data_IF_384228808102
#
_entry.id   IF_384228808102
#
_cell.length_a   1.000
_cell.length_b   1.000
_cell.length_c   1.000
_cell.angle_alpha   90.00
_cell.angle_beta   90.00
_cell.angle_gamma   90.00
#
_symmetry.space_group_name_H-M   'P 1'
#
loop_
_entity.id
_entity.type
_entity.pdbx_description
1 polymer ?
#
# COMPACT_ATOMS: atom_id res chain seq x y z
N UNK A 1 -4.14 -3.32 26.03
CA UNK A 1 -3.27 -2.23 25.41
C UNK A 1 -2.61 -1.45 27.06
N UNK A 2 -1.61 -0.65 26.69
CA UNK A 2 -0.95 -0.15 27.83
C UNK A 2 -2.26 1.34 28.20
N UNK A 3 -2.26 1.18 29.41
CA UNK A 3 -3.20 2.37 30.25
C UNK A 3 -4.55 2.33 29.18
N UNK A 4 -4.96 0.96 28.73
CA UNK A 4 -6.77 1.22 28.04
C UNK A 4 -7.31 1.06 28.83
N UNK A 5 -8.40 0.27 29.67
CA UNK A 5 -9.75 -0.16 30.18
C UNK A 5 -10.39 -0.74 28.92
N UNK A 6 -11.00 -2.01 28.98
CA UNK A 6 -11.31 -2.90 27.95
C UNK A 6 -10.60 -2.86 26.95
N UNK A 7 -9.65 -2.88 26.51
CA UNK A 7 -9.00 -3.24 25.73
C UNK A 7 -7.68 -4.30 25.43
N UNK A 8 -7.90 -5.58 24.97
CA UNK A 8 -7.07 -6.05 24.67
C UNK A 8 -6.23 -6.54 23.11
N UNK A 9 -4.83 -6.84 23.95
CA UNK A 9 -4.40 -7.90 22.26
C UNK A 9 -4.47 -9.18 22.03
N UNK A 10 -4.90 -9.56 21.29
CA UNK A 10 -5.31 -10.88 21.28
C UNK A 10 -4.46 -11.54 19.68
N UNK A 11 -3.94 -12.09 19.87
CA UNK A 11 -2.95 -12.98 18.89
C UNK A 11 -3.45 -13.99 18.20
N UNK A 12 -3.74 -14.20 17.16
CA UNK A 12 -4.48 -15.48 16.39
C UNK A 12 -3.73 -16.20 15.56
N UNK A 13 -3.53 -18.08 15.48
CA UNK A 13 -2.73 -18.31 14.66
C UNK A 13 -3.81 -19.09 13.78
N UNK A 14 -3.70 -18.68 12.51
CA UNK A 14 -4.28 -19.61 11.16
C UNK A 14 -3.27 -20.50 10.16
N UNK A 15 -4.17 -21.75 10.11
CA UNK A 15 -3.17 -22.58 9.60
C UNK A 15 -2.83 -21.55 7.88
N UNK A 16 -1.99 -22.02 7.33
CA UNK A 16 -1.06 -21.48 5.87
C UNK A 16 -2.22 -22.19 4.75
N UNK A 17 -2.79 -23.60 4.63
CA UNK A 17 -4.26 -24.37 4.18
C UNK A 17 -5.26 -23.62 4.05
N UNK A 18 -5.39 -23.07 4.91
CA UNK A 18 -6.82 -21.72 4.86
C UNK A 18 -6.37 -20.77 3.43
N UNK A 19 -5.36 -20.62 3.00
CA UNK A 19 -5.34 -19.50 2.47
C UNK A 19 -4.79 -19.67 0.81
N UNK A 20 -5.30 -19.24 -0.38
CA UNK A 20 -4.98 -19.38 -1.29
C UNK A 20 -3.57 -18.84 -2.05
N UNK A 21 -2.98 -19.18 -2.17
CA UNK A 21 -1.41 -18.78 -3.21
C UNK A 21 -1.94 -17.51 -4.12
N UNK A 22 -0.87 -16.61 -3.57
CA UNK A 22 -0.77 -15.15 -4.07
C UNK A 22 -2.38 -14.59 -4.36
N UNK A 23 -3.29 -14.87 -3.60
CA UNK A 23 -4.55 -14.15 -3.20
C UNK A 23 -4.65 -13.05 -1.97
N UNK A 24 -4.01 -12.05 -2.07
CA UNK A 24 -4.87 -11.45 -1.02
C UNK A 24 -6.41 -10.91 -0.88
N UNK A 25 -7.13 -10.94 -1.75
CA UNK A 25 -8.46 -11.28 -1.85
C UNK A 25 -9.19 -12.33 -0.97
N UNK A 26 -8.70 -13.32 -1.10
CA UNK A 26 -8.74 -14.93 -0.24
C UNK A 26 -8.34 -14.67 0.95
N UNK A 27 -6.99 -13.73 1.61
CA UNK A 27 -6.14 -13.40 3.04
C UNK A 27 -7.27 -12.70 3.61
N UNK A 28 -7.41 -11.57 2.78
CA UNK A 28 -8.93 -10.40 3.35
C UNK A 28 -10.24 -10.79 3.50
N UNK A 29 -10.68 -11.75 3.01
CA UNK A 29 -12.02 -12.70 3.21
C UNK A 29 -11.74 -13.41 4.36
N UNK A 30 -10.76 -14.16 4.66
CA UNK A 30 -10.67 -14.94 5.39
C UNK A 30 -10.28 -14.53 6.76
N UNK A 31 -9.53 -13.19 6.86
CA UNK A 31 -9.34 -12.43 8.13
C UNK A 31 -10.31 -11.44 8.76
N UNK A 32 -10.52 -10.47 7.76
CA UNK A 32 -11.47 -9.10 8.25
C UNK A 32 -12.70 -9.31 7.93
N UNK A 33 -13.06 -10.66 6.93
CA UNK A 33 -14.51 -10.32 6.22
C UNK A 33 -15.51 -9.95 7.27
N UNK A 34 -15.56 -10.95 8.59
CA UNK A 34 -16.63 -11.42 9.01
C UNK A 34 -16.79 -10.42 10.78
N UNK A 35 -15.55 -10.74 11.40
CA UNK A 35 -15.20 -10.69 12.73
C UNK A 35 -15.28 -9.28 12.73
N UNK A 36 -15.33 -8.28 12.43
CA UNK A 36 -15.33 -6.72 12.87
C UNK A 36 -16.90 -6.85 13.16
N UNK A 37 -17.77 -7.47 12.54
CA UNK A 37 -19.68 -6.96 12.47
C UNK A 37 -19.83 -8.25 13.61
N UNK A 38 -19.25 -8.60 14.79
CA UNK A 38 -19.93 -9.12 15.81
C UNK A 38 -19.90 -8.42 17.03
N UNK A 39 -21.73 -8.69 17.35
CA UNK A 39 -22.05 -8.25 18.25
C UNK A 39 -21.75 -7.87 19.42
N UNK A 40 -20.59 -9.00 20.02
CA UNK A 40 -20.23 -9.31 21.39
C UNK A 40 -19.32 -8.22 21.35
N UNK A 41 -18.54 -8.02 20.19
CA UNK A 41 -17.02 -6.68 20.25
C UNK A 41 -17.75 -5.58 19.75
N UNK A 42 -17.17 -4.58 20.75
CA UNK A 42 -17.60 -3.43 20.74
C UNK A 42 -17.04 -2.90 19.43
N UNK A 43 -15.33 -2.73 19.63
CA UNK A 43 -14.54 -2.51 18.64
C UNK A 43 -13.76 -3.44 18.19
N UNK A 44 -12.87 -3.36 16.88
CA UNK A 44 -11.94 -4.36 16.46
C UNK A 44 -10.80 -3.62 15.75
N UNK A 45 -9.52 -4.10 15.83
CA UNK A 45 -8.56 -3.31 15.32
C UNK A 45 -7.16 -4.65 14.68
N UNK A 46 -7.10 -4.94 13.99
CA UNK A 46 -5.98 -5.61 12.89
C UNK A 46 -4.85 -4.62 13.07
N UNK A 47 -4.02 -4.78 14.20
CA UNK A 47 -3.02 -4.28 14.38
C UNK A 47 -1.49 -4.85 13.51
N UNK A 48 -1.16 -5.94 12.97
CA UNK A 48 -0.34 -6.77 12.88
C UNK A 48 -0.86 -7.63 11.94
N UNK A 49 -0.03 -8.32 11.14
CA UNK A 49 0.10 -9.60 10.78
C UNK A 49 1.53 -10.23 10.49
N UNK A 50 1.78 -11.45 10.93
CA UNK A 50 3.19 -11.99 10.80
C UNK A 50 2.65 -13.07 9.34
N UNK A 51 3.43 -12.90 7.97
CA UNK A 51 2.93 -13.40 6.82
C UNK A 51 4.20 -14.42 6.69
N UNK A 52 4.19 -15.88 7.09
CA UNK A 52 5.49 -16.65 6.85
C UNK A 52 5.91 -16.64 5.24
N UNK A 53 7.18 -16.79 5.30
CA UNK A 53 7.86 -16.94 4.34
C UNK A 53 7.02 -18.15 2.74
N UNK A 54 6.41 -19.35 3.18
CA UNK A 54 5.90 -20.21 2.56
C UNK A 54 5.08 -19.56 1.81
N UNK A 55 4.05 -18.36 2.59
CA UNK A 55 3.10 -17.68 2.03
C UNK A 55 3.51 -16.63 0.80
N UNK A 56 4.57 -15.95 1.70
CA UNK A 56 5.36 -14.68 0.63
C UNK A 56 5.89 -15.17 -0.10
N UNK A 57 6.29 -16.54 -1.02
CA UNK A 57 6.67 -16.95 -1.85
C UNK A 57 5.93 -17.49 -3.18
N UNK A 58 4.59 -17.57 -2.75
CA UNK A 58 3.41 -17.44 -3.65
C UNK A 58 3.25 -16.14 -4.09
N UNK A 59 3.56 -15.06 -3.97
CA UNK A 59 3.37 -13.22 -4.48
C UNK A 59 4.73 -13.17 -5.37
N UNK A 60 4.51 -12.73 -6.33
CA UNK A 60 5.78 -12.14 -7.12
C UNK A 60 6.30 -11.23 -6.22
N UNK A 61 5.49 -10.19 -5.41
CA UNK A 61 6.33 -8.56 -4.95
C UNK A 61 6.25 -7.64 -5.62
N UNK A 62 7.16 -6.86 -5.61
CA UNK A 62 7.20 -5.75 -6.08
C UNK A 62 7.86 -5.92 -7.74
N UNK A 63 7.38 -5.26 -8.40
CA UNK A 63 7.44 -5.43 -9.79
C UNK A 63 8.92 -5.62 -10.64
N UNK A 64 9.75 -4.27 -9.62
CA UNK A 64 10.94 -3.53 -9.74
C UNK A 64 11.41 -3.66 -8.63
N UNK A 65 11.02 -2.94 -7.55
CA UNK A 65 12.00 -3.02 -6.52
C UNK A 65 12.39 -1.74 -6.33
N UNK A 66 13.20 -1.06 -5.36
CA UNK A 66 13.89 0.28 -5.05
C UNK A 66 15.27 0.41 -6.29
N UNK A 67 15.78 -0.68 -5.91
CA UNK A 67 17.43 -0.98 -6.57
C UNK A 67 16.90 -0.60 -7.80
N UNK A 68 16.17 -1.58 -8.63
CA UNK A 68 16.45 -1.71 -10.55
C UNK A 68 15.79 -0.55 -10.84
N UNK A 69 14.73 0.21 -9.42
CA UNK A 69 13.86 1.92 -9.96
C UNK A 69 14.53 2.99 -9.98
N UNK A 70 15.69 2.70 -9.17
CA UNK A 70 16.52 3.79 -9.14
C UNK A 70 18.17 3.95 -10.20
N UNK A 71 18.15 2.35 -10.40
CA UNK A 71 19.08 2.04 -11.51
C UNK A 71 18.69 2.80 -12.84
N UNK A 72 17.42 1.89 -13.29
CA UNK A 72 16.71 2.39 -14.54
C UNK A 72 16.60 4.21 -14.74
N UNK A 73 16.46 5.18 -13.40
CA UNK A 73 16.04 6.08 -13.66
C UNK A 73 17.46 7.14 -13.62
N UNK A 74 18.52 6.62 -13.48
CA UNK A 74 20.14 6.93 -12.91
C UNK A 74 19.59 8.17 -11.79
N UNK A 75 19.27 7.61 -10.83
CA UNK A 75 18.68 8.86 -9.26
C UNK A 75 19.55 8.11 -8.72
N UNK A 76 20.54 8.54 -7.84
CA UNK A 76 20.85 8.09 -6.29
C UNK A 76 21.27 9.37 -5.43
N UNK A 77 21.07 8.76 -3.58
CA UNK A 77 21.61 9.85 -2.94
C UNK A 77 20.89 10.67 -2.18
N UNK A 78 19.65 10.51 -3.27
CA UNK A 78 18.67 11.74 -2.71
C UNK A 78 17.05 10.82 -2.68
N UNK A 79 15.95 11.27 -2.11
CA UNK A 79 14.55 11.22 -2.73
C UNK A 79 13.86 11.70 -3.27
N UNK A 80 13.18 10.75 -4.19
CA UNK A 80 12.62 11.20 -5.75
C UNK A 80 11.78 12.31 -5.66
N UNK A 81 11.30 13.40 -5.66
CA UNK A 81 10.60 14.68 -5.82
C UNK A 81 9.60 14.17 -6.91
N UNK A 82 8.11 14.53 -6.72
CA UNK A 82 7.01 14.36 -7.12
C UNK A 82 6.14 15.50 -6.91
N UNK A 83 4.76 16.00 -7.71
CA UNK A 83 3.90 16.53 -7.61
C UNK A 83 2.68 15.94 -8.34
N UNK A 84 1.57 16.41 -7.63
CA UNK A 84 0.31 16.03 -8.35
C UNK A 84 0.15 17.09 -9.01
N UNK A 85 -0.30 17.30 -10.36
CA UNK A 85 -1.25 18.24 -11.40
C UNK A 85 -2.25 18.61 -10.50
N UNK A 86 -2.66 20.03 -10.31
CA UNK A 86 -3.77 21.01 -10.03
C UNK A 86 -4.27 21.85 -11.48
N UNK A 87 -5.48 22.09 -10.82
CA UNK A 87 -6.86 21.89 -10.28
C UNK A 87 -6.51 20.11 -10.39
N UNK A 88 -7.12 19.20 -9.24
CA UNK A 88 -7.71 18.23 -9.66
C UNK A 88 -8.26 17.48 -10.75
N UNK A 89 -9.37 18.30 -11.45
CA UNK A 89 -10.14 18.40 -12.88
C UNK A 89 -10.55 19.30 -13.07
N UNK A 90 -10.70 18.91 -14.65
CA UNK A 90 -11.06 20.87 -15.43
C UNK A 90 -10.06 21.11 -16.29
N UNK A 91 -8.71 20.64 -16.57
CA UNK A 91 -7.67 20.93 -17.57
C UNK A 91 -8.08 19.69 -18.77
N UNK A 92 -7.87 20.80 -19.88
CA UNK A 92 -7.31 20.01 -20.95
C UNK A 92 -6.22 19.25 -21.05
N UNK A 93 -6.69 18.27 -21.50
CA UNK A 93 -5.14 17.43 -21.85
C UNK A 93 -4.00 18.57 -22.26
N UNK A 94 -4.58 19.16 -23.33
CA UNK A 94 -2.93 20.27 -23.33
C UNK A 94 -2.51 21.25 -22.60
N UNK A 95 -3.37 21.81 -21.59
CA UNK A 95 -3.14 22.52 -20.22
C UNK A 95 -2.49 21.66 -19.33
N UNK A 96 -2.88 20.10 -19.37
CA UNK A 96 -2.42 18.85 -18.19
C UNK A 96 -1.14 19.06 -18.55
N UNK A 97 -0.49 18.57 -19.93
CA UNK A 97 0.50 18.58 -20.81
C UNK A 97 2.03 19.48 -20.66
N UNK A 98 1.22 20.94 -20.54
CA UNK A 98 1.73 22.35 -20.13
C UNK A 98 2.28 21.96 -18.50
N UNK A 99 1.37 21.59 -17.30
CA UNK A 99 1.82 21.63 -15.78
C UNK A 99 2.88 20.40 -15.60
N UNK A 100 2.43 19.28 -16.37
CA UNK A 100 3.30 18.70 -15.99
C UNK A 100 5.03 18.75 -16.69
N UNK A 101 4.91 19.25 -17.88
CA UNK A 101 6.28 19.83 -18.74
C UNK A 101 6.82 20.92 -17.85
N UNK A 102 6.11 21.74 -17.21
CA UNK A 102 6.89 22.48 -16.44
C UNK A 102 7.04 22.38 -14.66
N UNK A 103 6.87 21.34 -14.40
CA UNK A 103 6.82 20.76 -13.24
C UNK A 103 8.16 19.97 -13.69
N UNK A 104 8.30 19.10 -14.42
CA UNK A 104 9.39 18.43 -15.08
C UNK A 104 10.51 18.98 -15.07
N UNK A 105 10.89 20.03 -16.14
CA UNK A 105 11.95 21.28 -16.40
C UNK A 105 12.45 22.25 -15.12
N UNK A 106 11.36 22.15 -13.78
CA UNK A 106 11.70 22.74 -12.86
C UNK A 106 12.40 22.14 -11.80
N UNK A 107 12.56 20.59 -12.09
CA UNK A 107 13.47 20.17 -11.17
C UNK A 107 12.70 18.57 -10.58
N UNK A 108 11.48 18.37 -10.77
CA UNK A 108 10.42 17.52 -10.51
C UNK A 108 10.98 15.89 -11.22
N UNK A 109 11.55 14.50 -10.39
CA UNK A 109 11.57 13.46 -10.81
C UNK A 109 10.27 12.98 -11.93
N UNK A 110 9.20 13.23 -11.00
CA UNK A 110 7.67 12.85 -11.20
C UNK A 110 7.03 13.95 -11.07
N UNK A 111 6.11 14.03 -12.35
CA UNK A 111 4.32 14.47 -12.14
C UNK A 111 3.62 13.10 -12.14
N UNK A 112 2.25 13.56 -11.27
CA UNK A 112 1.25 12.33 -11.08
C UNK A 112 0.06 12.87 -11.21
N UNK A 113 -0.95 12.46 -11.74
CA UNK A 113 -2.52 12.72 -11.83
C UNK A 113 -3.03 12.43 -10.83
N UNK A 114 -4.30 13.17 -10.36
CA UNK A 114 -4.95 13.36 -8.71
C UNK A 114 -5.47 11.97 -8.54
#
# INVERSE_FOLDING_TARGET
>A
VPNSENQYFAWIAYDIDLFEGGSIANLTASIIGNVFGFKAVKALRLEDMHIPVAYLKTFQGPATGIVVERERMGKFGRPLLGATTKPKLGLSGRNYGRVVYEGLKGGLDFMKDD
#
